data_IF_910641789856
#
_entry.id   IF_910641789856
#
_cell.length_a   1.000
_cell.length_b   1.000
_cell.length_c   1.000
_cell.angle_alpha   90.00
_cell.angle_beta   90.00
_cell.angle_gamma   90.00
#
_symmetry.space_group_name_H-M   'P 1'
#
loop_
_entity.id
_entity.type
_entity.pdbx_description
1 polymer ?
#
# COMPACT_ATOMS: atom_id res chain seq x y z
N UNK A 1 13.42 -7.89 8.46
CA UNK A 1 11.55 -7.82 8.74
C UNK A 1 10.99 -5.94 8.63
N UNK A 2 12.75 -4.79 8.83
CA UNK A 2 12.43 -3.54 8.92
C UNK A 2 12.32 -2.76 7.23
N UNK A 3 13.14 -3.42 6.33
CA UNK A 3 13.24 -2.84 5.10
C UNK A 3 11.62 -3.09 4.51
N UNK A 4 10.85 -3.73 4.77
CA UNK A 4 9.46 -4.48 4.28
C UNK A 4 8.38 -3.01 4.95
N UNK A 5 9.03 -2.21 5.82
CA UNK A 5 8.11 -1.20 6.38
C UNK A 5 8.77 0.25 5.66
N UNK A 6 9.94 0.11 5.28
CA UNK A 6 10.64 1.21 4.14
C UNK A 6 9.83 1.12 3.02
N UNK A 7 9.60 0.08 2.49
CA UNK A 7 8.75 -0.25 0.81
C UNK A 7 7.65 0.57 0.63
N UNK A 8 7.90 1.59 0.29
CA UNK A 8 6.93 2.54 -0.26
C UNK A 8 5.69 1.77 -0.99
N UNK A 9 6.50 0.38 -1.88
CA UNK A 9 5.59 -0.60 -2.85
C UNK A 9 4.76 -1.36 -1.69
N UNK A 10 5.25 -1.56 -0.51
CA UNK A 10 3.78 -2.00 0.25
C UNK A 10 2.48 -1.41 0.33
N UNK A 11 2.97 -0.30 0.78
CA UNK A 11 2.00 0.70 0.91
C UNK A 11 0.96 1.21 -0.18
N UNK A 12 1.93 1.39 -1.62
CA UNK A 12 1.38 1.31 -2.56
C UNK A 12 0.35 0.07 -2.85
N UNK A 13 0.62 -0.85 -2.55
CA UNK A 13 -0.31 -2.14 -3.01
C UNK A 13 -1.26 -2.37 -2.04
N UNK A 14 -0.84 -2.07 -0.84
CA UNK A 14 -2.36 -1.82 -0.25
C UNK A 14 -3.65 -0.65 -0.28
N UNK A 15 -2.97 0.09 -0.76
CA UNK A 15 -4.17 1.32 -1.72
C UNK A 15 -4.71 0.38 -3.06
N UNK A 16 -3.90 -0.08 -3.42
CA UNK A 16 -4.23 -0.67 -4.96
C UNK A 16 -5.21 -1.98 -4.64
N UNK A 17 -5.12 -2.68 -3.87
CA UNK A 17 -5.75 -3.88 -3.65
C UNK A 17 -7.18 -3.22 -2.58
N UNK A 18 -7.30 -2.32 -1.79
CA UNK A 18 -8.92 -1.95 -1.18
C UNK A 18 -9.60 -0.89 -2.36
N UNK A 19 -8.60 -0.32 -3.77
CA UNK A 19 -9.19 0.26 -5.03
C UNK A 19 -9.66 -0.82 -5.74
N UNK A 20 -9.12 -1.63 -5.98
CA UNK A 20 -9.67 -3.01 -6.44
C UNK A 20 -10.90 -3.28 -6.03
N UNK A 21 -10.69 -4.07 -4.97
CA UNK A 21 -11.42 -5.11 -4.45
C UNK A 21 -12.48 -4.56 -3.61
N UNK A 22 -12.74 -2.99 -3.22
CA UNK A 22 -13.87 -2.40 -2.39
C UNK A 22 -15.48 -2.69 -3.27
N UNK A 23 -15.13 -2.26 -4.44
CA UNK A 23 -16.25 -2.11 -5.26
C UNK A 23 -16.79 -3.70 -5.48
N UNK A 24 -16.16 -4.90 -5.42
CA UNK A 24 -16.55 -6.03 -5.87
C UNK A 24 -17.40 -6.51 -4.93
N UNK A 25 -18.93 -6.54 -4.79
CA UNK A 25 -19.53 -7.19 -3.76
C UNK A 25 -19.94 -8.79 -4.19
N UNK A 26 -20.08 -9.42 -5.00
CA UNK A 26 -19.96 -10.98 -5.48
C UNK A 26 -19.33 -11.21 -6.36
N UNK A 27 -18.41 -12.56 -6.19
CA UNK A 27 -17.00 -12.76 -7.23
C UNK A 27 -17.85 -14.25 -7.58
N UNK A 28 -18.40 -14.41 -9.08
CA UNK A 28 -19.29 -15.33 -9.29
C UNK A 28 -18.11 -16.97 -9.73
N UNK A 29 -18.84 -17.96 -9.52
CA UNK A 29 -17.93 -19.20 -9.43
C UNK A 29 -17.10 -19.64 -8.35
N UNK A 30 -16.32 -19.04 -7.25
CA UNK A 30 -15.63 -18.96 -6.43
C UNK A 30 -16.39 -20.37 -5.65
N UNK A 31 -17.10 -20.81 -5.46
CA UNK A 31 -17.19 -22.20 -4.28
C UNK A 31 -18.04 -22.97 -4.61
N UNK A 32 -18.24 -23.39 -6.19
CA UNK A 32 -19.10 -24.54 -6.43
C UNK A 32 -18.55 -26.11 -6.68
N UNK A 33 -16.89 -25.80 -6.31
CA UNK A 33 -16.23 -27.23 -5.85
C UNK A 33 -15.15 -27.08 -4.83
N UNK A 34 -15.60 -27.11 -3.75
CA UNK A 34 -14.71 -26.78 -2.30
C UNK A 34 -13.41 -27.62 -1.98
N UNK A 35 -12.33 -27.30 -2.69
CA UNK A 35 -11.35 -27.57 -2.62
C UNK A 35 -10.81 -26.30 -2.23
N UNK A 36 -11.09 -25.40 -1.64
CA UNK A 36 -10.23 -24.17 -1.29
C UNK A 36 -10.57 -23.88 0.49
N UNK A 37 -9.90 -24.13 0.97
CA UNK A 37 -9.75 -23.64 2.49
C UNK A 37 -10.44 -22.64 2.88
N UNK A 38 -10.35 -21.43 2.19
CA UNK A 38 -10.70 -20.23 2.12
C UNK A 38 -10.99 -19.33 0.86
N UNK A 39 -12.44 -19.80 0.67
CA UNK A 39 -13.11 -19.53 -0.30
C UNK A 39 -13.67 -18.15 -0.47
N UNK A 40 -13.10 -16.70 -0.42
CA UNK A 40 -13.87 -15.21 -0.48
C UNK A 40 -15.13 -15.41 -1.53
N UNK A 41 -15.98 -14.63 -1.23
CA UNK A 41 -17.67 -14.50 -1.88
C UNK A 41 -17.62 -13.32 -2.92
N UNK A 42 -16.54 -12.51 -1.69
CA UNK A 42 -17.08 -10.99 -1.51
C UNK A 42 -15.57 -10.30 -1.55
N UNK A 43 -15.35 -9.29 -2.80
CA UNK A 43 -13.73 -8.39 -2.43
C UNK A 43 -13.63 -7.58 -1.10
N UNK A 44 -14.85 -7.86 -0.23
CA UNK A 44 -14.69 -7.40 1.45
C UNK A 44 -13.80 -8.48 2.03
N UNK A 45 -14.25 -9.86 1.57
CA UNK A 45 -13.28 -10.98 2.27
C UNK A 45 -12.09 -11.33 1.75
N UNK A 46 -11.79 -10.96 0.34
CA UNK A 46 -10.77 -10.55 0.01
C UNK A 46 -9.31 -9.99 1.03
N UNK A 47 -9.93 -8.58 1.20
CA UNK A 47 -9.81 -7.62 2.52
C UNK A 47 -9.27 -7.82 3.38
N UNK A 48 -10.13 -8.48 4.18
CA UNK A 48 -10.30 -9.28 5.15
C UNK A 48 -9.26 -10.44 5.60
N UNK A 49 -8.81 -11.41 4.53
CA UNK A 49 -7.97 -11.93 4.51
C UNK A 49 -6.18 -11.64 4.37
N UNK A 50 -6.17 -10.52 4.24
CA UNK A 50 -4.52 -9.60 4.00
C UNK A 50 -4.26 -8.84 5.06
N UNK A 51 -5.69 -8.85 5.93
CA UNK A 51 -5.82 -7.82 7.71
C UNK A 51 -5.60 -6.45 6.75
N UNK A 52 -6.43 -6.05 5.77
CA UNK A 52 -6.91 -4.89 5.83
C UNK A 52 -8.05 -4.06 6.90
N UNK A 53 -7.74 -3.45 7.60
CA UNK A 53 -8.90 -3.08 8.45
C UNK A 53 -8.87 -1.78 7.61
N UNK A 54 -10.10 -1.01 7.47
CA UNK A 54 -10.55 -0.33 6.50
C UNK A 54 -10.06 0.86 7.26
N UNK A 55 -9.98 1.21 8.38
CA UNK A 55 -8.75 2.09 8.78
C UNK A 55 -7.99 3.03 9.06
N UNK A 56 -6.96 2.05 8.14
CA UNK A 56 -5.51 2.13 7.90
C UNK A 56 -4.85 2.78 6.64
N UNK A 57 -6.02 2.70 5.30
CA UNK A 57 -6.18 3.28 4.82
C UNK A 57 -5.50 4.93 4.60
N UNK A 58 -6.10 5.77 5.37
CA UNK A 58 -5.38 7.16 5.49
C UNK A 58 -3.86 7.69 6.14
N UNK A 59 -3.42 6.30 7.01
CA UNK A 59 -2.12 6.42 7.29
C UNK A 59 -1.34 6.23 6.49
N UNK A 60 -1.53 5.22 5.96
CA UNK A 60 -0.58 4.57 4.80
C UNK A 60 -0.53 5.25 3.57
N UNK A 61 -1.47 6.54 3.18
CA UNK A 61 -1.18 7.31 2.19
C UNK A 61 -0.72 8.66 2.96
N UNK A 62 -0.65 8.66 4.35
CA UNK A 62 -0.04 10.20 4.99
C UNK A 62 1.62 9.11 4.92
N UNK A 63 2.05 7.91 4.82
CA UNK A 63 3.61 8.01 5.22
C UNK A 63 3.51 7.73 4.15
N UNK A 64 2.97 8.01 2.63
CA UNK A 64 3.57 7.64 1.11
C UNK A 64 3.74 9.26 0.84
N UNK A 65 3.16 10.31 1.00
CA UNK A 65 3.24 11.74 1.01
C UNK A 65 4.56 12.02 1.72
N UNK A 66 4.56 11.78 3.28
CA UNK A 66 5.76 12.00 4.38
C UNK A 66 7.25 11.35 3.50
N UNK A 67 7.05 10.39 2.64
CA UNK A 67 8.16 9.79 2.31
C UNK A 67 8.53 10.71 0.88
N UNK A 68 7.75 10.93 0.19
CA UNK A 68 7.94 11.45 -1.03
C UNK A 68 8.71 13.21 -0.47
N UNK A 69 8.03 13.45 0.46
CA UNK A 69 8.63 15.27 0.91
C UNK A 69 10.12 14.75 1.62
N UNK A 70 10.24 13.47 2.25
CA UNK A 70 11.89 13.62 2.88
C UNK A 70 12.41 13.17 1.55
N UNK A 71 12.42 12.70 0.85
CA UNK A 71 13.31 12.39 -0.74
C UNK A 71 13.26 13.80 -1.54
N UNK A 72 12.62 14.53 -1.61
CA UNK A 72 12.55 16.10 -2.01
C UNK A 72 13.59 16.71 -1.02
N UNK A 73 13.66 16.84 0.37
CA UNK A 73 14.33 17.63 0.92
C UNK A 73 15.87 17.20 0.83
N UNK A 74 15.89 15.74 0.81
CA UNK A 74 17.48 15.08 0.96
C UNK A 74 17.90 15.48 -0.39
N UNK A 75 17.27 15.69 -1.42
CA UNK A 75 17.51 16.11 -3.11
C UNK A 75 17.84 17.08 -2.74
N UNK A 76 16.92 18.05 -2.61
CA UNK A 76 17.53 19.78 -2.34
C UNK A 76 18.97 19.99 -1.32
N UNK A 77 19.04 19.23 -0.04
CA UNK A 77 20.17 19.44 1.07
C UNK A 77 21.26 18.78 -0.13
N UNK A 78 21.36 17.67 -0.62
CA UNK A 78 22.40 17.42 -1.75
C UNK A 78 22.82 18.24 -2.64
N UNK A 79 21.66 19.01 -3.32
CA UNK A 79 22.16 20.06 -4.42
C UNK A 79 22.72 21.02 -3.37
N UNK A 80 22.04 21.67 -2.37
CA UNK A 80 22.56 23.05 -1.94
C UNK A 80 24.13 22.66 -1.32
N UNK A 81 24.36 21.29 -0.77
CA UNK A 81 25.73 21.07 -0.01
C UNK A 81 27.12 20.84 -1.39
N UNK A 82 26.27 20.43 -2.54
CA UNK A 82 27.13 21.00 -3.92
C UNK A 82 27.35 22.26 -4.49
N UNK A 83 26.38 22.63 -4.33
CA UNK A 83 26.58 24.38 -4.54
C UNK A 83 27.49 25.34 -3.56
N UNK A 84 27.54 24.72 -2.23
CA UNK A 84 28.19 25.40 -1.41
C UNK A 84 29.48 24.81 -1.87
N UNK A 85 29.75 24.21 -2.09
CA UNK A 85 31.03 23.18 -2.24
C UNK A 85 31.59 23.76 -3.94
N UNK A 86 31.21 24.27 -4.64
CA UNK A 86 31.45 24.81 -5.67
C UNK A 86 31.86 26.21 -5.68
N UNK A 87 31.33 26.79 -4.96
CA UNK A 87 31.92 28.50 -3.85
C UNK A 87 32.75 28.69 -3.59
#
# INVERSE_FOLDING_TARGET
RWLSALSYFKYAYEALAVNEWAVIEEIPGTCVNATWVSCPRNGSEVLESIDFCENMMWPDIFIMILGVIILRVIAYGALLLRSNRQH
#
